data_IF_873171869802
#
_entry.id   IF_873171869802
#
_cell.length_a   1.000
_cell.length_b   1.000
_cell.length_c   1.000
_cell.angle_alpha   90.00
_cell.angle_beta   90.00
_cell.angle_gamma   90.00
#
_symmetry.space_group_name_H-M   'P 1'
#
loop_
_entity.id
_entity.type
_entity.pdbx_description
1 polymer ?
#
# COMPACT_ATOMS: atom_id res chain seq x y z
N UNK A 1 4.54 5.23 0.15
CA UNK A 1 4.43 3.93 1.18
C UNK A 1 2.72 3.30 0.57
N UNK A 2 3.28 2.02 0.15
CA UNK A 2 1.68 1.33 -0.20
C UNK A 2 1.10 0.60 1.31
N UNK A 3 0.00 0.92 1.51
CA UNK A 3 -0.44 0.30 2.89
C UNK A 3 -1.60 -0.38 2.56
N UNK A 4 -1.67 -1.37 2.68
CA UNK A 4 -2.22 -2.52 2.67
C UNK A 4 -2.64 -3.25 4.41
N UNK A 5 -2.35 -2.58 5.27
CA UNK A 5 -2.21 -3.32 6.07
C UNK A 5 -1.91 -4.39 6.81
N UNK A 6 -0.79 -4.56 6.24
CA UNK A 6 0.23 -6.22 6.64
C UNK A 6 1.06 -6.54 5.48
N UNK A 7 1.73 -7.30 5.72
CA UNK A 7 2.74 -8.67 4.62
C UNK A 7 1.61 -9.25 3.61
N UNK A 8 0.84 -8.52 2.47
CA UNK A 8 0.04 -8.75 2.26
C UNK A 8 0.55 -9.99 0.83
N UNK A 9 2.28 -10.46 0.79
CA UNK A 9 2.77 -11.19 -0.04
C UNK A 9 1.92 -12.65 0.37
N UNK A 10 1.62 -12.32 1.92
CA UNK A 10 1.32 -13.91 2.74
C UNK A 10 -0.23 -14.10 1.91
N UNK A 11 -1.17 -13.08 1.73
CA UNK A 11 -2.38 -13.16 1.03
C UNK A 11 -1.92 -14.02 -0.87
N UNK A 12 -1.38 -13.99 -1.35
CA UNK A 12 -0.58 -14.87 -2.21
C UNK A 12 -0.04 -16.08 -2.15
N UNK A 13 0.35 -16.21 -1.39
CA UNK A 13 1.32 -17.51 -1.10
C UNK A 13 0.09 -18.17 -0.51
N UNK A 14 0.15 -19.94 -0.62
CA UNK A 14 -0.95 -20.61 0.11
C UNK A 14 -0.89 -20.71 1.54
N UNK A 15 -0.90 -19.88 2.37
CA UNK A 15 -0.47 -19.63 3.81
C UNK A 15 -1.83 -20.60 4.42
N UNK A 16 -1.66 -21.10 5.65
CA UNK A 16 -2.60 -21.70 6.59
C UNK A 16 -3.91 -20.64 6.66
N UNK A 17 -5.30 -20.92 6.42
CA UNK A 17 -5.76 -19.25 6.60
C UNK A 17 -6.27 -19.08 8.08
N UNK A 18 -6.16 -20.11 8.82
CA UNK A 18 -6.42 -19.67 10.43
C UNK A 18 -5.31 -18.88 11.05
N UNK A 19 -3.82 -18.97 10.68
CA UNK A 19 -3.20 -18.79 11.17
C UNK A 19 -1.90 -17.50 10.42
N UNK A 20 -2.75 -17.12 9.16
CA UNK A 20 -2.44 -15.97 8.22
C UNK A 20 -2.91 -14.59 9.15
N UNK A 21 -3.33 -14.23 9.65
CA UNK A 21 -3.52 -12.80 10.20
C UNK A 21 -2.73 -12.44 11.49
N UNK A 22 -2.32 -13.66 12.43
CA UNK A 22 -1.49 -13.79 13.55
C UNK A 22 -0.19 -13.79 13.35
N UNK A 23 0.36 -14.76 12.56
CA UNK A 23 1.74 -15.31 12.31
C UNK A 23 2.17 -14.89 10.71
N UNK A 24 1.27 -14.19 9.83
CA UNK A 24 2.21 -13.91 8.79
C UNK A 24 1.51 -12.56 8.16
N UNK A 25 0.82 -11.92 8.39
CA UNK A 25 -0.08 -10.60 7.89
C UNK A 25 0.41 -9.81 9.06
N UNK A 26 0.19 -9.79 10.14
CA UNK A 26 0.78 -9.30 11.09
C UNK A 26 0.37 -7.50 10.82
N UNK A 27 -0.96 -7.31 10.97
CA UNK A 27 -1.43 -6.04 10.14
C UNK A 27 -1.40 -5.03 11.44
N UNK A 28 -0.52 -3.88 11.61
CA UNK A 28 -0.07 -2.93 12.46
C UNK A 28 -1.49 -1.62 12.62
N UNK A 29 -2.34 -1.89 11.67
CA UNK A 29 -3.19 -0.75 11.99
C UNK A 29 -2.58 0.80 12.32
N UNK A 30 -1.79 0.54 11.35
CA UNK A 30 -1.14 2.11 11.73
C UNK A 30 -1.40 3.45 10.28
N UNK A 31 -0.97 4.23 10.80
CA UNK A 31 -0.71 5.69 9.12
C UNK A 31 0.35 6.39 9.68
N UNK A 32 1.60 6.48 8.34
CA UNK A 32 2.01 7.29 8.54
C UNK A 32 2.72 8.74 8.83
N UNK A 33 1.28 9.57 9.02
CA UNK A 33 0.87 11.13 9.15
C UNK A 33 1.85 11.51 10.64
N UNK A 34 1.88 10.41 11.45
CA UNK A 34 3.01 11.22 12.58
C UNK A 34 4.11 10.81 12.66
N UNK A 35 4.11 9.56 11.54
CA UNK A 35 6.20 9.64 11.52
C UNK A 35 6.56 10.92 10.36
N UNK A 36 5.50 11.02 9.69
CA UNK A 36 6.04 12.23 8.31
C UNK A 36 6.61 13.53 9.57
N UNK A 37 5.31 14.40 10.51
CA UNK A 37 5.33 15.19 10.71
C UNK A 37 6.36 14.89 12.29
N UNK A 38 6.78 14.03 12.75
CA UNK A 38 7.84 13.83 13.73
C UNK A 38 9.56 14.10 12.68
N UNK A 39 9.60 13.70 11.99
CA UNK A 39 11.26 14.65 10.90
C UNK A 39 10.23 15.81 10.13
N UNK A 40 9.09 16.45 10.16
CA UNK A 40 8.79 17.52 9.80
C UNK A 40 8.85 17.38 7.98
N UNK A 41 8.46 16.20 7.18
CA UNK A 41 8.10 15.57 6.57
C UNK A 41 6.74 15.87 6.15
N UNK A 42 6.80 16.97 4.66
CA UNK A 42 5.27 17.06 4.36
C UNK A 42 4.86 15.35 3.67
N UNK A 43 3.75 15.66 3.88
CA UNK A 43 2.68 14.06 4.40
C UNK A 43 1.28 14.29 2.95
N UNK A 44 1.40 13.55 2.19
CA UNK A 44 -0.26 12.96 1.54
C UNK A 44 -0.52 12.07 2.02
N UNK A 45 -1.84 11.91 2.03
CA UNK A 45 -2.88 10.68 1.86
C UNK A 45 -3.72 10.46 0.53
N UNK A 46 -3.62 10.52 -0.48
CA UNK A 46 -4.66 10.60 -1.68
C UNK A 46 -5.19 9.46 -1.73
N UNK A 47 -6.86 9.71 -2.20
CA UNK A 47 -7.88 9.04 -2.17
C UNK A 47 -8.02 8.75 -3.76
N UNK A 48 -7.24 9.23 -4.35
CA UNK A 48 -8.03 8.58 -5.80
C UNK A 48 -6.33 9.63 -6.89
N UNK A 49 -6.23 9.12 -8.03
CA UNK A 49 -5.38 9.35 -8.98
C UNK A 49 -5.28 10.47 -9.20
N UNK A 50 -6.40 12.04 -9.21
CA UNK A 50 -6.15 13.12 -9.46
C UNK A 50 -5.16 13.65 -8.42
N UNK A 51 -5.27 13.15 -7.08
CA UNK A 51 -4.93 13.47 -5.74
C UNK A 51 -3.36 13.19 -5.86
N UNK A 52 -3.23 11.92 -6.29
CA UNK A 52 -2.01 11.40 -6.23
C UNK A 52 -0.78 12.12 -7.36
N UNK A 53 -1.77 12.56 -8.61
CA UNK A 53 -0.92 13.29 -9.30
C UNK A 53 -0.42 14.85 -8.92
N UNK A 54 -1.54 14.93 -8.34
CA UNK A 54 -0.83 16.44 -7.45
C UNK A 54 -0.15 16.62 -6.52
N UNK A 55 -0.43 15.41 -5.41
CA UNK A 55 1.00 15.28 -4.90
C UNK A 55 1.91 14.62 -5.33
N UNK A 56 1.97 14.30 -6.37
CA UNK A 56 3.68 14.04 -6.92
C UNK A 56 4.42 15.36 -7.77
N UNK A 57 2.96 16.32 -8.38
CA UNK A 57 3.76 17.61 -8.73
C UNK A 57 4.25 18.42 -7.80
N UNK A 58 3.13 18.19 -6.82
CA UNK A 58 4.00 19.56 -5.43
C UNK A 58 5.21 18.91 -4.71
N UNK A 59 5.95 17.62 -4.47
CA UNK A 59 6.50 16.91 -4.15
C UNK A 59 7.52 17.12 -4.61
N UNK A 60 7.88 17.29 -6.08
CA UNK A 60 9.28 17.68 -7.01
C UNK A 60 9.28 18.49 -6.92
N UNK A 61 8.59 19.99 -6.80
CA UNK A 61 9.09 21.45 -6.48
C UNK A 61 10.61 21.58 -5.83
N UNK A 62 10.53 20.74 -5.06
CA UNK A 62 11.66 20.69 -3.83
C UNK A 62 12.46 19.87 -3.70
N UNK A 63 13.37 20.18 -3.22
CA UNK A 63 14.39 19.15 -3.00
C UNK A 63 14.08 18.91 -1.30
N UNK A 64 13.51 18.46 -0.87
CA UNK A 64 12.97 17.84 0.16
C UNK A 64 11.90 16.79 0.20
N UNK A 65 12.00 15.91 1.43
CA UNK A 65 11.17 13.93 1.08
C UNK A 65 9.90 14.86 1.43
N UNK A 66 9.10 13.85 0.50
CA UNK A 66 7.76 14.01 0.45
C UNK A 66 7.33 12.58 0.77
N UNK A 67 6.21 12.20 2.19
CA UNK A 67 5.45 10.98 2.58
C UNK A 67 4.56 11.08 1.83
N UNK A 68 3.99 10.18 0.37
CA UNK A 68 3.01 9.90 0.14
C UNK A 68 2.68 8.09 0.69
N UNK A 69 1.37 8.63 1.31
CA UNK A 69 0.96 6.71 1.83
C UNK A 69 -0.44 6.62 0.76
N UNK A 70 -0.20 5.74 0.38
CA UNK A 70 -1.73 4.96 -0.98
C UNK A 70 -1.87 4.15 0.49
N UNK A 71 -3.49 4.09 0.58
CA UNK A 71 -4.19 3.26 1.47
C UNK A 71 -5.04 2.33 0.30
N UNK A 72 -4.86 1.05 0.62
CA UNK A 72 -5.59 0.24 -0.70
C UNK A 72 -6.18 -0.73 0.58
N UNK A 73 -6.73 -1.34 -0.32
CA UNK A 73 -7.36 -2.91 0.79
C UNK A 73 -6.42 -3.72 0.62
N UNK A 74 -6.73 -4.56 1.76
CA UNK A 74 -5.61 -5.81 1.97
C UNK A 74 -4.86 -6.69 0.71
N UNK A 75 -6.55 -7.16 0.05
CA UNK A 75 -6.12 -8.33 -1.12
C UNK A 75 -6.60 -8.20 -1.59
N UNK A 76 -6.77 -6.66 -2.64
CA UNK A 76 -7.09 -6.30 -3.96
C UNK A 76 -5.68 -6.41 -4.77
N UNK A 77 -4.86 -6.12 -4.35
CA UNK A 77 -3.35 -6.63 -5.16
C UNK A 77 -3.15 -7.87 -5.36
N UNK A 78 -3.22 -8.82 -4.45
CA UNK A 78 -3.02 -10.05 -4.35
C UNK A 78 -4.08 -10.91 -5.21
N UNK A 79 -5.36 -10.83 -5.25
CA UNK A 79 -6.28 -11.58 -6.08
C UNK A 79 -6.21 -11.06 -7.63
N UNK A 80 -6.53 -9.13 -7.96
CA UNK A 80 -6.04 -8.72 -8.98
C UNK A 80 -4.97 -9.38 -9.86
N UNK A 81 -3.52 -10.10 -9.36
CA UNK A 81 -2.39 -10.93 -9.94
C UNK A 81 -3.07 -11.70 -10.38
N UNK A 82 -3.76 -12.71 -9.51
CA UNK A 82 -4.11 -14.24 -9.68
C UNK A 82 -5.09 -14.16 -10.83
N UNK A 83 -5.83 -13.17 -11.05
CA UNK A 83 -7.07 -13.22 -12.04
C UNK A 83 -5.96 -12.88 -13.33
N UNK A 84 -4.94 -12.09 -13.44
CA UNK A 84 -4.75 -11.65 -14.55
C UNK A 84 -3.79 -12.96 -15.22
N UNK A 85 -2.92 -13.70 -13.76
CA UNK A 85 -2.33 -15.36 -14.68
C UNK A 85 -3.32 -15.85 -14.88
N UNK A 86 -4.50 -16.03 -14.38
CA UNK A 86 -5.57 -17.17 -15.14
C UNK A 86 -5.88 -16.23 -16.49
N UNK A 87 -6.34 -15.55 -16.46
CA UNK A 87 -6.49 -14.91 -18.04
C UNK A 87 -5.46 -15.24 -19.10
N UNK A 88 -4.08 -14.99 -18.64
CA UNK A 88 -2.99 -15.47 -19.80
C UNK A 88 -2.63 -16.57 -19.54
N UNK A 89 -2.99 -17.80 -18.79
CA UNK A 89 -3.25 -19.08 -18.94
C UNK A 89 -4.04 -19.75 -20.13
N UNK A 90 -4.78 -18.99 -20.29
CA UNK A 90 -6.00 -19.24 -21.05
C UNK A 90 -6.10 -18.78 -22.99
N UNK A 91 -5.25 -17.97 -22.83
CA UNK A 91 -4.41 -17.35 -24.25
C UNK A 91 -3.43 -18.09 -24.99
#
# INVERSE_FOLDING_TARGET
MVNNNGGQIFSLLPTPKNERERFYLMPQNVHFEHAAAMFELKYHRPQNWQELETALADAWRTPTTTVIEMVVNDTDGAQTLQQLLAQVSHL
#
